data_IF_486525519300
#
_entry.id   IF_486525519300
#
_cell.length_a   1.000
_cell.length_b   1.000
_cell.length_c   1.000
_cell.angle_alpha   90.00
_cell.angle_beta   90.00
_cell.angle_gamma   90.00
#
_symmetry.space_group_name_H-M   'P 1'
#
loop_
_entity.id
_entity.type
_entity.pdbx_description
1 polymer ?
#
# COMPACT_ATOMS: atom_id res chain seq x y z
N UNK A 1 -9.57 -9.62 -14.23
CA UNK A 1 -8.75 -8.60 -13.33
C UNK A 1 -9.04 -7.06 -13.46
N UNK A 2 -10.13 -6.27 -13.10
CA UNK A 2 -9.83 -4.95 -13.68
C UNK A 2 -9.44 -4.19 -12.23
N UNK A 3 -8.74 -3.71 -11.89
CA UNK A 3 -7.80 -2.70 -11.38
C UNK A 3 -8.91 -1.61 -11.35
N UNK A 4 -9.66 -1.67 -10.31
CA UNK A 4 -10.07 -0.43 -9.50
C UNK A 4 -9.14 0.67 -8.94
N UNK A 5 -8.00 1.10 -9.39
CA UNK A 5 -7.41 2.56 -8.88
C UNK A 5 -8.43 3.40 -9.23
N UNK A 6 -10.09 3.68 -8.56
CA UNK A 6 -10.26 4.90 -8.77
C UNK A 6 -11.36 5.42 -7.68
N UNK A 7 -10.41 6.46 -7.01
CA UNK A 7 -11.56 7.36 -6.38
C UNK A 7 -11.11 7.41 -5.24
N UNK A 8 -10.14 8.20 -5.16
CA UNK A 8 -9.68 9.40 -4.07
C UNK A 8 -9.53 10.46 -4.29
N UNK A 9 -10.56 11.12 -5.42
CA UNK A 9 -10.92 12.18 -6.09
C UNK A 9 -11.41 13.21 -4.77
N UNK A 10 -10.74 14.05 -4.11
CA UNK A 10 -10.78 15.31 -3.67
C UNK A 10 -12.64 15.46 -3.22
N UNK A 11 -12.45 15.39 -1.67
CA UNK A 11 -13.23 15.81 -0.78
C UNK A 11 -12.18 17.00 -0.04
N UNK A 12 -12.07 18.02 -1.06
CA UNK A 12 -11.04 19.10 -0.12
C UNK A 12 -11.64 19.91 -0.01
N UNK A 13 -12.55 20.03 0.98
CA UNK A 13 -13.70 20.86 2.21
C UNK A 13 -13.68 20.37 3.24
N UNK A 14 -13.00 21.52 4.26
CA UNK A 14 -12.88 21.61 5.64
C UNK A 14 -12.17 20.77 6.38
N UNK A 15 -10.96 20.98 6.31
CA UNK A 15 -10.06 20.00 7.01
C UNK A 15 -10.45 20.87 8.24
N UNK A 16 -11.51 19.81 9.28
CA UNK A 16 -11.76 20.71 10.86
C UNK A 16 -10.76 20.00 11.33
N UNK A 17 -9.45 20.74 11.96
CA UNK A 17 -8.68 20.10 13.07
C UNK A 17 -9.83 18.62 14.09
N UNK A 18 -8.95 17.63 13.56
CA UNK A 18 -8.99 16.46 14.62
C UNK A 18 -8.70 15.18 14.06
N UNK A 19 -8.81 14.96 12.45
CA UNK A 19 -8.17 13.71 12.15
C UNK A 19 -7.28 13.29 12.41
N UNK A 20 -6.26 12.23 13.23
CA UNK A 20 -5.29 12.46 13.71
C UNK A 20 -4.77 10.41 13.67
N UNK A 21 -5.66 9.85 13.07
CA UNK A 21 -5.78 8.85 13.41
C UNK A 21 -6.49 8.46 11.60
N UNK A 22 -6.24 7.04 11.15
CA UNK A 22 -6.00 6.01 9.89
C UNK A 22 -6.34 4.82 10.11
N UNK A 23 -6.83 3.93 9.40
CA UNK A 23 -6.96 2.39 9.36
C UNK A 23 -7.33 1.78 8.08
N UNK A 24 -6.78 0.92 7.46
CA UNK A 24 -7.14 0.03 6.40
C UNK A 24 -8.55 -0.79 6.80
N UNK A 25 -9.35 -0.94 6.22
CA UNK A 25 -10.26 -1.63 6.51
C UNK A 25 -10.42 -2.34 5.84
N UNK A 26 -10.53 -4.34 5.83
CA UNK A 26 -11.29 -5.28 5.17
C UNK A 26 -12.00 -5.68 5.37
N UNK A 27 -13.03 -6.17 4.67
CA UNK A 27 -14.74 -6.64 5.21
C UNK A 27 -14.34 -8.24 4.17
N UNK A 28 -14.24 -8.99 4.02
CA UNK A 28 -14.75 -10.39 3.33
C UNK A 28 -16.37 -10.90 4.13
N UNK A 29 -16.83 -10.53 3.34
CA UNK A 29 -18.24 -11.42 3.43
C UNK A 29 -18.67 -12.58 2.69
N UNK A 30 -19.15 -13.70 3.61
CA UNK A 30 -19.71 -14.80 3.05
C UNK A 30 -20.36 -15.27 1.67
N UNK A 31 -21.20 -16.36 1.40
CA UNK A 31 -22.04 -16.80 0.73
C UNK A 31 -23.23 -16.10 0.80
N UNK A 32 -23.90 -15.36 1.65
CA UNK A 32 -25.12 -14.61 1.83
C UNK A 32 -25.14 -13.69 1.91
N UNK A 33 -23.88 -12.93 1.65
CA UNK A 33 -23.20 -11.09 1.95
C UNK A 33 -24.66 -10.00 1.38
N UNK A 34 -25.27 -10.44 0.39
CA UNK A 34 -26.33 -9.36 0.48
C UNK A 34 -27.31 -9.51 1.78
N UNK A 35 -27.45 -10.41 2.28
CA UNK A 35 -28.27 -10.21 3.78
C UNK A 35 -27.36 -9.39 5.07
N UNK A 36 -26.16 -9.56 4.80
CA UNK A 36 -25.38 -8.89 6.05
C UNK A 36 -25.11 -7.51 5.71
N UNK A 37 -24.40 -6.92 6.60
CA UNK A 37 -24.30 -5.29 6.72
C UNK A 37 -23.54 -5.16 7.82
N UNK A 38 -22.69 -3.56 7.75
CA UNK A 38 -21.76 -3.25 8.97
C UNK A 38 -21.85 -2.44 8.88
N UNK A 39 -21.84 -1.40 9.79
CA UNK A 39 -21.80 0.30 10.06
C UNK A 39 -20.81 0.32 11.41
N UNK A 40 -20.15 1.55 10.67
CA UNK A 40 -19.00 1.83 12.00
C UNK A 40 -19.43 3.41 12.05
N UNK A 41 -19.41 4.13 12.94
CA UNK A 41 -19.55 5.33 13.73
C UNK A 41 -18.19 5.58 14.89
N UNK A 42 -18.39 6.99 15.03
CA UNK A 42 -17.65 7.15 16.53
C UNK A 42 -18.16 7.21 17.56
N UNK A 43 -17.77 7.94 18.70
CA UNK A 43 -18.41 7.71 19.76
C UNK A 43 -19.56 9.44 20.15
N UNK A 44 -19.35 9.69 18.80
CA UNK A 44 -19.95 11.29 18.73
C UNK A 44 -21.41 10.75 18.22
N UNK A 45 -21.02 9.63 17.23
CA UNK A 45 -22.64 8.83 16.53
C UNK A 45 -22.16 9.74 14.94
N UNK A 46 -21.27 10.30 14.81
CA UNK A 46 -20.81 10.41 13.31
C UNK A 46 -20.65 8.78 12.77
N UNK A 47 -21.48 8.92 11.70
CA UNK A 47 -21.04 7.38 10.39
C UNK A 47 -19.82 7.46 9.80
N UNK A 48 -18.70 6.53 9.93
CA UNK A 48 -17.84 6.56 9.27
C UNK A 48 -18.06 5.63 8.25
N UNK A 49 -18.69 4.46 7.92
CA UNK A 49 -18.93 3.36 6.81
C UNK A 49 -19.89 2.50 7.73
N UNK A 50 -21.20 2.85 5.90
CA UNK A 50 -22.31 1.87 6.42
C UNK A 50 -22.64 1.84 5.01
N UNK A 51 -22.29 -0.26 4.93
CA UNK A 51 -22.22 -0.93 4.14
C UNK A 51 -22.81 -2.04 3.76
N UNK A 52 -23.88 -2.22 2.53
CA UNK A 52 -24.44 -3.82 2.59
C UNK A 52 -23.76 -4.28 1.52
N UNK A 53 -23.07 -5.36 1.14
CA UNK A 53 -23.03 -5.93 -0.07
C UNK A 53 -24.15 -6.50 -1.30
N UNK A 54 -23.50 -6.30 -1.87
CA UNK A 54 -24.56 -6.65 -3.19
C UNK A 54 -24.22 -7.87 -4.04
N UNK A 55 -23.37 -8.39 -3.79
CA UNK A 55 -22.89 -9.84 -4.24
C UNK A 55 -22.26 -10.78 -3.21
N UNK A 56 -22.95 -12.16 -3.09
CA UNK A 56 -22.29 -13.36 -2.52
C UNK A 56 -20.44 -12.98 -2.47
N UNK A 57 -19.84 -13.30 -1.25
CA UNK A 57 -18.15 -13.56 -1.46
C UNK A 57 -17.93 -12.27 -1.46
N UNK A 58 -18.36 -11.00 -1.27
CA UNK A 58 -18.10 -9.78 -1.51
C UNK A 58 -16.53 -9.24 -0.37
N UNK A 59 -15.59 -9.01 -1.52
CA UNK A 59 -14.70 -8.42 -0.69
C UNK A 59 -14.71 -6.20 -0.73
N UNK A 60 -14.94 -5.57 0.90
CA UNK A 60 -15.12 -4.46 0.44
C UNK A 60 -13.52 -4.18 1.67
N UNK A 61 -12.83 -3.01 0.61
CA UNK A 61 -11.97 -2.78 0.96
C UNK A 61 -11.67 -1.10 1.17
N UNK A 62 -11.34 -0.31 1.85
CA UNK A 62 -11.11 1.22 2.01
C UNK A 62 -10.32 1.00 2.84
N UNK A 63 -9.90 2.86 2.95
CA UNK A 63 -8.97 3.41 4.00
C UNK A 63 -9.65 4.13 4.33
N UNK A 64 -10.12 4.45 6.08
CA UNK A 64 -10.75 5.28 6.88
C UNK A 64 -9.92 6.25 7.80
N UNK A 65 -10.09 7.63 7.33
CA UNK A 65 -9.55 8.70 8.37
C UNK A 65 -10.65 8.84 9.43
N UNK A 66 -10.25 8.84 10.63
CA UNK A 66 -11.30 9.25 11.53
C UNK A 66 -10.00 10.14 13.01
N UNK A 67 -10.66 10.32 13.87
CA UNK A 67 -9.91 10.86 14.92
C UNK A 67 -9.95 9.60 15.90
N UNK A 68 -8.48 10.00 16.57
CA UNK A 68 -8.40 8.86 17.28
C UNK A 68 -8.87 8.81 18.77
N UNK A 69 -9.04 8.00 19.04
CA UNK A 69 -10.45 7.69 20.35
C UNK A 69 -11.26 5.96 20.02
N UNK A 70 -12.31 5.77 20.47
CA UNK A 70 -13.51 4.71 20.32
C UNK A 70 -14.26 4.52 18.98
N UNK A 71 -13.91 3.76 18.30
CA UNK A 71 -14.88 3.46 16.85
C UNK A 71 -15.78 2.65 17.73
N UNK A 72 -17.40 2.48 17.18
CA UNK A 72 -18.11 1.15 17.60
C UNK A 72 -18.07 0.79 16.02
N UNK A 73 -18.03 -0.25 15.85
CA UNK A 73 -18.99 -1.21 14.86
C UNK A 73 -19.88 -2.17 15.38
N UNK A 74 -20.95 -2.14 14.21
CA UNK A 74 -21.94 -3.26 14.55
C UNK A 74 -22.49 -3.79 13.24
N UNK A 75 -22.52 -4.70 13.36
CA UNK A 75 -22.52 -6.07 12.28
C UNK A 75 -24.44 -6.49 12.21
N UNK A 76 -24.68 -6.36 11.19
CA UNK A 76 -26.00 -7.36 11.13
C UNK A 76 -26.32 -8.21 10.11
N UNK A 77 -26.87 -9.46 10.58
CA UNK A 77 -27.30 -10.80 9.89
C UNK A 77 -29.00 -10.61 9.55
N UNK A 78 -29.54 -10.71 9.17
CA UNK A 78 -30.74 -10.88 8.68
C UNK A 78 -31.47 -12.03 8.87
N UNK A 79 -30.58 -12.95 8.90
CA UNK A 79 -30.86 -14.90 9.03
C UNK A 79 -30.88 -14.88 10.43
N UNK A 80 -29.67 -14.25 11.36
CA UNK A 80 -29.31 -14.68 12.50
C UNK A 80 -28.10 -15.64 12.69
N UNK A 81 -27.67 -16.12 11.59
CA UNK A 81 -27.02 -17.30 11.78
C UNK A 81 -25.01 -16.84 11.97
N UNK A 82 -25.21 -15.57 11.66
CA UNK A 82 -23.94 -14.97 11.83
C UNK A 82 -23.16 -14.82 10.07
N UNK A 83 -21.97 -14.55 10.63
CA UNK A 83 -21.33 -14.46 8.83
C UNK A 83 -20.64 -15.28 8.82
N UNK A 84 -20.97 -16.66 9.48
CA UNK A 84 -19.89 -17.71 9.09
C UNK A 84 -20.52 -18.91 8.61
N UNK A 85 -19.82 -20.07 7.87
CA UNK A 85 -20.00 -21.11 6.95
C UNK A 85 -21.14 -21.68 7.94
N UNK A 86 -22.28 -21.95 6.99
CA UNK A 86 -23.41 -23.09 7.77
C UNK A 86 -22.84 -24.54 7.77
N UNK A 87 -21.78 -24.41 6.34
CA UNK A 87 -21.20 -25.80 6.29
C UNK A 87 -19.65 -25.82 6.45
N UNK A 88 -18.98 -26.97 6.26
CA UNK A 88 -17.63 -27.16 6.10
C UNK A 88 -16.94 -26.34 4.80
N UNK A 89 -15.97 -25.74 4.29
CA UNK A 89 -15.38 -25.68 3.35
C UNK A 89 -15.97 -24.41 2.42
N UNK A 90 -17.05 -23.57 3.37
CA UNK A 90 -17.36 -22.19 2.80
C UNK A 90 -16.60 -21.36 3.26
N UNK A 91 -16.28 -19.96 2.35
CA UNK A 91 -16.02 -19.25 3.03
C UNK A 91 -16.34 -18.60 4.30
N UNK A 92 -15.22 -18.24 5.39
CA UNK A 92 -15.90 -17.26 6.59
C UNK A 92 -15.95 -16.02 6.32
N UNK A 93 -16.67 -15.17 6.57
CA UNK A 93 -16.56 -13.71 7.23
C UNK A 93 -15.72 -13.19 8.17
N UNK A 94 -14.98 -12.42 7.54
CA UNK A 94 -13.88 -11.58 8.53
C UNK A 94 -14.05 -10.44 8.28
N UNK A 95 -13.79 -9.61 9.28
CA UNK A 95 -13.52 -8.10 9.47
C UNK A 95 -11.72 -8.06 10.00
N UNK A 96 -10.76 -7.25 9.15
CA UNK A 96 -9.86 -6.85 9.52
C UNK A 96 -9.50 -4.92 9.86
N UNK A 97 -9.27 -4.85 10.69
CA UNK A 97 -8.52 -3.54 11.17
C UNK A 97 -7.17 -3.28 11.22
N UNK A 98 -6.81 -2.36 10.31
CA UNK A 98 -5.16 -2.26 10.87
C UNK A 98 -4.93 -1.14 10.32
N UNK A 99 -3.59 -0.36 10.71
CA UNK A 99 -2.14 0.72 10.46
C UNK A 99 -1.08 0.07 10.97
N UNK A 100 -0.40 0.98 10.54
CA UNK A 100 0.98 1.09 10.57
C UNK A 100 1.64 1.27 12.14
N UNK A 101 0.82 2.47 12.83
CA UNK A 101 1.51 2.62 13.94
C UNK A 101 0.73 1.77 14.53
N UNK A 102 -0.24 0.85 14.72
CA UNK A 102 -0.59 0.13 16.14
C UNK A 102 -0.69 -1.60 15.22
N UNK A 103 -0.56 -1.61 13.85
CA UNK A 103 -0.59 -3.12 13.32
C UNK A 103 -2.03 -3.53 13.26
N UNK A 104 -2.42 -4.60 13.37
CA UNK A 104 -3.60 -5.23 13.52
C UNK A 104 -4.69 -4.45 14.85
N UNK A 105 -5.73 -4.21 14.52
CA UNK A 105 -6.41 -3.49 15.34
C UNK A 105 -7.60 -4.40 15.92
N UNK A 106 -8.51 -5.34 14.80
CA UNK A 106 -9.43 -5.77 14.88
C UNK A 106 -8.88 -7.27 13.94
N UNK A 107 -9.12 -8.03 14.20
CA UNK A 107 -9.34 -9.19 13.33
C UNK A 107 -10.48 -10.19 13.87
N UNK A 108 -11.86 -9.83 13.39
CA UNK A 108 -12.97 -10.63 13.74
C UNK A 108 -13.54 -11.76 12.68
N UNK A 109 -13.05 -12.91 13.17
CA UNK A 109 -13.99 -13.88 12.42
C UNK A 109 -15.31 -14.34 13.15
N UNK A 110 -16.35 -14.02 12.25
CA UNK A 110 -17.85 -13.39 12.24
C UNK A 110 -18.53 -14.87 12.57
N UNK A 111 -17.92 -16.16 12.66
CA UNK A 111 -18.45 -16.99 12.47
C UNK A 111 -19.42 -17.91 13.64
N UNK A 112 -19.73 -17.02 14.45
CA UNK A 112 -21.08 -17.51 15.44
C UNK A 112 -22.18 -16.45 15.07
N UNK A 113 -23.28 -17.33 15.40
CA UNK A 113 -24.43 -16.64 15.43
C UNK A 113 -24.93 -15.62 16.06
N UNK A 114 -25.33 -14.33 15.59
CA UNK A 114 -25.90 -13.16 15.75
C UNK A 114 -27.28 -12.44 14.78
N UNK A 115 -28.13 -12.19 14.92
CA UNK A 115 -29.18 -10.89 14.67
C UNK A 115 -28.01 -9.48 14.34
N UNK A 116 -27.90 -9.15 15.27
CA UNK A 116 -26.21 -7.42 15.56
C UNK A 116 -25.61 -7.97 16.27
N UNK A 117 -24.54 -7.71 16.53
CA UNK A 117 -23.06 -7.77 17.02
C UNK A 117 -22.41 -6.54 17.18
N UNK A 118 -22.23 -6.12 18.48
CA UNK A 118 -21.73 -5.05 18.42
C UNK A 118 -20.77 -5.10 19.54
N UNK A 119 -19.20 -4.36 18.77
CA UNK A 119 -17.76 -4.53 19.35
C UNK A 119 -17.09 -3.24 19.02
N UNK A 120 -16.40 -2.30 20.21
CA UNK A 120 -15.33 -1.19 20.33
C UNK A 120 -14.21 -1.41 19.83
N UNK A 121 -13.23 -0.63 19.17
CA UNK A 121 -12.25 -0.54 18.93
C UNK A 121 -11.48 1.22 19.31
N UNK A 122 -10.05 0.82 20.04
CA UNK A 122 -9.60 2.01 20.65
C UNK A 122 -8.16 2.46 19.11
N UNK A 123 -8.75 3.86 18.64
CA UNK A 123 -7.80 4.29 17.70
C UNK A 123 -6.85 4.79 18.61
N UNK A 124 -5.39 4.97 18.27
CA UNK A 124 -4.03 5.55 18.89
C UNK A 124 -4.47 6.21 18.14
N UNK A 125 -3.66 7.89 18.42
CA UNK A 125 -3.14 8.97 17.03
C UNK A 125 -1.96 7.97 15.98
N UNK A 126 -2.38 8.31 14.92
CA UNK A 126 -1.97 7.59 13.95
C UNK A 126 -1.37 8.37 12.60
N UNK A 127 -0.88 9.26 12.67
CA UNK A 127 -0.92 10.31 11.28
C UNK A 127 -0.94 9.96 10.14
N UNK A 128 -1.80 10.39 9.17
CA UNK A 128 -2.11 9.53 7.95
C UNK A 128 -0.71 9.59 6.87
N UNK A 129 -0.79 8.57 6.24
CA UNK A 129 0.89 8.09 5.62
C UNK A 129 0.83 9.43 4.73
N UNK A 130 2.16 9.74 4.28
CA UNK A 130 2.41 10.74 3.38
C UNK A 130 3.55 9.86 2.28
N UNK A 131 3.08 9.72 1.30
CA UNK A 131 3.03 9.17 -0.13
C UNK A 131 4.19 9.81 -0.54
N UNK A 132 5.01 9.57 -1.13
CA UNK A 132 6.25 10.15 -1.94
C UNK A 132 7.39 9.15 -1.52
N UNK A 133 8.42 9.43 -2.71
CA UNK A 133 9.69 8.62 -2.60
C UNK A 133 10.38 8.77 -1.26
N UNK A 134 10.78 7.54 -0.92
CA UNK A 134 11.47 7.29 0.76
C UNK A 134 13.22 7.03 0.36
N UNK A 135 13.60 6.86 -0.78
CA UNK A 135 15.30 6.92 -0.96
C UNK A 135 15.46 8.01 -1.03
N UNK A 136 16.53 8.36 -0.54
CA UNK A 136 17.53 9.30 0.10
C UNK A 136 18.48 9.76 -1.33
N UNK A 137 18.64 8.60 -2.00
CA UNK A 137 19.89 8.98 -2.96
C UNK A 137 18.96 9.68 -4.09
N UNK A 138 17.30 9.67 -4.11
CA UNK A 138 16.45 9.91 -5.36
C UNK A 138 16.68 11.37 -5.49
N UNK A 139 16.75 12.03 -6.61
CA UNK A 139 16.59 13.44 -6.77
C UNK A 139 15.28 14.07 -6.61
N UNK A 140 14.42 13.41 -5.92
CA UNK A 140 12.50 13.80 -5.63
C UNK A 140 12.49 13.16 -4.35
N UNK A 141 13.75 12.76 -3.32
CA UNK A 141 13.15 12.25 -2.54
C UNK A 141 13.01 13.25 -1.15
N UNK A 142 11.19 12.76 -0.60
CA UNK A 142 10.78 13.67 0.09
C UNK A 142 11.03 12.90 1.57
N UNK A 143 11.77 13.28 2.35
CA UNK A 143 12.14 13.60 4.00
C UNK A 143 10.60 12.99 4.89
N UNK A 144 9.77 13.46 4.21
CA UNK A 144 8.36 13.77 5.25
C UNK A 144 7.40 12.24 4.72
N UNK A 145 7.90 12.23 3.54
CA UNK A 145 7.27 10.40 2.79
C UNK A 145 7.24 9.23 3.89
N UNK A 146 6.43 8.81 4.22
CA UNK A 146 6.61 7.68 5.28
C UNK A 146 6.19 6.13 4.42
N UNK A 147 5.32 6.21 3.01
CA UNK A 147 5.35 5.37 2.06
C UNK A 147 6.14 5.70 1.04
N UNK A 148 6.18 4.71 0.11
CA UNK A 148 7.06 5.13 -1.14
C UNK A 148 6.23 4.44 -2.02
N UNK A 149 5.82 5.62 -2.97
CA UNK A 149 4.70 5.65 -3.89
C UNK A 149 5.18 5.03 -5.15
N UNK A 150 6.68 4.69 -5.12
CA UNK A 150 7.16 4.48 -6.83
C UNK A 150 7.35 5.37 -7.28
N UNK A 151 7.51 6.95 -7.12
CA UNK A 151 7.94 8.04 -7.70
C UNK A 151 9.34 8.37 -7.64
N UNK A 152 10.17 7.51 -7.15
CA UNK A 152 11.58 8.17 -6.87
C UNK A 152 11.87 7.84 -8.18
N UNK A 153 12.78 9.00 -8.94
CA UNK A 153 13.54 9.35 -9.61
C UNK A 153 14.96 9.91 -9.30
N UNK A 154 15.82 8.82 -10.29
CA UNK A 154 17.27 8.90 -9.97
C UNK A 154 17.83 9.68 -11.37
N UNK A 155 19.16 10.47 -11.08
CA UNK A 155 19.59 10.87 -12.47
C UNK A 155 20.11 9.64 -13.02
N UNK A 156 20.09 10.48 -14.77
CA UNK A 156 20.07 9.65 -15.46
C UNK A 156 22.03 9.53 -15.48
N UNK A 157 22.37 7.81 -15.03
CA UNK A 157 23.68 8.04 -15.33
C UNK A 157 24.23 7.36 -16.89
N UNK A 158 25.28 8.33 -17.16
CA UNK A 158 25.77 8.05 -18.83
C UNK A 158 26.54 7.22 -18.98
N UNK A 159 26.29 6.08 -19.50
CA UNK A 159 26.84 4.73 -19.61
C UNK A 159 28.09 5.24 -20.74
N UNK A 160 28.93 4.42 -20.99
CA UNK A 160 29.84 4.58 -21.34
C UNK A 160 31.63 3.67 -21.00
N UNK A 161 32.31 4.35 -21.73
CA UNK A 161 33.67 3.00 -21.40
C UNK A 161 34.83 4.73 -20.37
N UNK A 162 34.79 3.78 -19.17
CA UNK A 162 35.43 4.41 -18.05
C UNK A 162 37.25 4.48 -18.24
N UNK A 163 37.66 3.16 -18.85
CA UNK A 163 39.01 3.47 -19.08
C UNK A 163 39.96 4.58 -19.97
N UNK A 164 40.52 5.34 -19.70
CA UNK A 164 41.17 6.30 -19.95
C UNK A 164 42.44 6.14 -21.08
N UNK A 165 42.77 4.73 -21.03
CA UNK A 165 43.39 4.14 -22.01
C UNK A 165 42.84 3.27 -23.45
N UNK A 166 41.28 3.74 -23.65
CA UNK A 166 40.63 3.20 -24.26
C UNK A 166 40.49 4.27 -25.83
N UNK A 167 40.27 4.27 -26.49
CA UNK A 167 40.24 4.97 -27.89
C UNK A 167 38.74 5.40 -27.96
N UNK A 168 37.82 5.06 -27.04
CA UNK A 168 36.09 5.18 -27.25
C UNK A 168 36.49 6.12 -25.55
N UNK A 169 37.44 6.43 -25.05
CA UNK A 169 37.13 6.84 -23.35
C UNK A 169 36.33 8.18 -23.53
N UNK A 170 35.28 7.79 -22.61
CA UNK A 170 34.18 8.55 -22.40
C UNK A 170 34.07 9.41 -20.88
N UNK A 171 34.81 10.84 -21.19
CA UNK A 171 35.72 11.13 -19.79
C UNK A 171 33.90 11.41 -18.73
N UNK A 172 32.65 11.83 -19.52
CA UNK A 172 31.27 11.70 -18.68
C UNK A 172 30.42 10.79 -18.31
N UNK A 173 31.45 9.49 -18.52
CA UNK A 173 30.60 8.45 -18.60
C UNK A 173 30.38 8.13 -16.85
N UNK A 174 29.37 7.98 -16.43
CA UNK A 174 29.16 7.39 -14.83
C UNK A 174 29.24 6.27 -14.25
N UNK A 175 29.02 5.16 -15.73
CA UNK A 175 28.63 3.95 -15.80
C UNK A 175 29.61 3.28 -16.95
N UNK A 176 30.43 2.13 -16.44
CA UNK A 176 31.05 1.45 -17.38
C UNK A 176 30.26 0.35 -18.32
N UNK A 177 30.42 0.75 -19.21
CA UNK A 177 29.14 -0.21 -19.90
C UNK A 177 29.84 -1.43 -20.76
N UNK A 178 30.92 -1.90 -20.77
CA UNK A 178 32.20 -2.66 -21.11
C UNK A 178 32.19 -2.36 -22.59
N UNK A 179 32.06 -1.11 -22.87
CA UNK A 179 31.75 -0.90 -24.97
C UNK A 179 33.59 -0.13 -24.58
N UNK A 180 34.59 -0.59 -23.46
CA UNK A 180 35.77 -0.26 -23.69
C UNK A 180 36.55 -0.55 -24.90
N UNK A 181 37.32 0.11 -25.79
CA UNK A 181 37.94 -0.68 -27.33
C UNK A 181 39.09 -0.79 -26.63
N UNK A 182 39.85 -2.21 -26.53
CA UNK A 182 41.30 -2.05 -26.50
C UNK A 182 42.04 -1.43 -27.71
N UNK A 183 42.93 -0.38 -27.65
CA UNK A 183 43.73 -0.14 -28.36
C UNK A 183 44.57 -0.77 -29.00
N UNK A 184 45.23 -0.86 -30.08
CA UNK A 184 45.93 -1.60 -31.09
C UNK A 184 47.20 -1.99 -30.13
N UNK A 185 47.09 -3.22 -29.33
CA UNK A 185 47.79 -3.77 -28.62
C UNK A 185 49.31 -4.04 -29.72
N UNK A 186 50.16 -2.95 -29.21
CA UNK A 186 51.38 -2.96 -28.87
C UNK A 186 52.21 -2.88 -30.80
N UNK A 187 52.93 -2.16 -31.41
CA UNK A 187 53.86 -2.03 -31.57
C UNK A 187 54.48 -3.10 -31.84
N UNK A 188 54.72 -4.26 -33.08
CA UNK A 188 55.52 -5.41 -32.95
C UNK A 188 56.94 -5.17 -32.69
N UNK A 189 57.34 -4.98 -31.48
CA UNK A 189 58.93 -5.22 -31.45
C UNK A 189 59.70 -5.72 -32.42
N UNK A 190 60.31 -4.66 -32.64
CA UNK A 190 61.51 -5.20 -33.69
C UNK A 190 61.91 -6.15 -34.26
N UNK A 191 62.23 -6.51 -35.11
CA UNK A 191 63.06 -7.15 -36.47
C UNK A 191 64.32 -6.20 -36.34
N UNK A 192 65.44 -6.35 -35.62
CA UNK A 192 66.36 -6.68 -35.80
C UNK A 192 66.78 -7.50 -37.07
N UNK A 193 67.14 -7.39 -37.99
CA UNK A 193 68.50 -8.37 -38.94
C UNK A 193 69.65 -7.51 -38.52
N UNK A 194 70.34 -7.90 -38.17
CA UNK A 194 72.15 -7.28 -38.78
C UNK A 194 72.18 -8.48 -39.83
N UNK A 195 72.91 -8.17 -40.99
CA UNK A 195 73.77 -8.51 -41.65
C UNK A 195 74.18 -7.25 -42.90
#
# INVERSE_FOLDING_TARGET
MKNFFLSLLLLCSTLTYGQNSWFNLDVQFDQFGPSESFTLFTQAGDTLVNYTPSVPNELYQTLILADSGAVDISLYDSFGDGWGPTQPGQAVANITMSNACQGIILDLDADFAFTQYDTTVNLLPCPPPVFGCTDPTALNYDSTATIDDGSCSYPYLIPGCMDPLSSNFNPWAQIDNGSCLTGPSSCPSGQSSVE
#
